data_IF_959256460218
#
_entry.id   IF_959256460218
#
_cell.length_a   1.000
_cell.length_b   1.000
_cell.length_c   1.000
_cell.angle_alpha   90.00
_cell.angle_beta   90.00
_cell.angle_gamma   90.00
#
_symmetry.space_group_name_H-M   'P 1'
#
loop_
_entity.id
_entity.type
_entity.pdbx_description
1 polymer ?
#
# COMPACT_ATOMS: atom_id res chain seq x y z
N UNK A 1 -40.63 -43.66 -10.47
CA UNK A 1 -39.43 -42.80 -11.10
C UNK A 1 -38.80 -42.09 -10.29
N UNK A 2 -37.27 -42.44 -9.97
CA UNK A 2 -36.50 -41.65 -9.01
C UNK A 2 -36.44 -40.32 -9.82
N UNK A 3 -36.02 -39.10 -9.17
CA UNK A 3 -36.25 -37.50 -9.66
C UNK A 3 -34.23 -37.39 -9.72
N UNK A 4 -33.64 -37.26 -10.99
CA UNK A 4 -32.78 -37.22 -11.07
C UNK A 4 -31.54 -36.08 -9.88
N UNK A 5 -30.77 -36.85 -9.41
CA UNK A 5 -29.76 -36.25 -8.28
C UNK A 5 -29.27 -34.94 -8.92
N UNK A 6 -29.56 -33.87 -8.29
CA UNK A 6 -29.10 -32.27 -8.89
C UNK A 6 -27.62 -32.09 -8.67
N UNK A 7 -27.00 -32.26 -9.50
CA UNK A 7 -25.68 -31.83 -9.98
C UNK A 7 -25.20 -30.53 -9.38
N UNK A 8 -24.36 -30.50 -7.99
CA UNK A 8 -24.08 -29.19 -6.94
C UNK A 8 -22.78 -29.30 -8.02
N UNK A 9 -22.12 -29.73 -9.17
CA UNK A 9 -20.37 -29.22 -8.87
C UNK A 9 -19.89 -27.98 -9.32
N UNK A 10 -20.58 -27.38 -9.91
CA UNK A 10 -20.89 -26.41 -10.76
C UNK A 10 -21.20 -24.99 -9.51
N UNK A 11 -21.83 -25.21 -8.50
CA UNK A 11 -22.06 -24.36 -7.54
C UNK A 11 -20.96 -24.26 -6.34
N UNK A 12 -20.74 -25.12 -6.66
CA UNK A 12 -19.11 -25.91 -5.84
C UNK A 12 -18.11 -25.27 -6.03
N UNK A 13 -17.73 -25.68 -7.53
CA UNK A 13 -16.72 -24.68 -8.42
C UNK A 13 -17.18 -22.91 -8.06
N UNK A 14 -18.19 -22.42 -7.85
CA UNK A 14 -18.68 -20.95 -7.98
C UNK A 14 -18.05 -20.03 -6.68
N UNK A 15 -18.73 -21.36 -5.32
CA UNK A 15 -18.06 -20.94 -4.03
C UNK A 15 -16.39 -20.88 -3.72
N UNK A 16 -16.33 -22.03 -4.47
CA UNK A 16 -14.82 -22.48 -4.19
C UNK A 16 -13.82 -20.91 -4.60
N UNK A 17 -14.20 -20.60 -5.84
CA UNK A 17 -13.88 -19.54 -6.48
C UNK A 17 -14.29 -17.77 -5.26
N UNK A 18 -15.23 -18.10 -5.17
CA UNK A 18 -15.11 -16.90 -4.23
C UNK A 18 -14.60 -16.88 -2.91
N UNK A 19 -14.34 -17.96 -2.58
CA UNK A 19 -13.54 -18.53 -0.99
C UNK A 19 -12.49 -17.77 -1.51
N UNK A 20 -11.73 -18.18 -2.36
CA UNK A 20 -10.18 -18.26 -2.83
C UNK A 20 -10.23 -16.41 -2.81
N UNK A 21 -10.58 -15.53 -3.56
CA UNK A 21 -11.13 -14.23 -3.56
C UNK A 21 -11.02 -13.48 -2.60
N UNK A 22 -12.16 -14.25 -1.23
CA UNK A 22 -11.41 -13.52 -0.09
C UNK A 22 -10.39 -13.68 0.77
N UNK A 23 -9.61 -15.20 0.85
CA UNK A 23 -8.37 -15.14 1.01
C UNK A 23 -7.92 -14.49 0.45
N UNK A 24 -7.58 -13.82 -0.95
CA UNK A 24 -6.03 -13.39 -1.41
C UNK A 24 -6.92 -11.59 -0.76
N UNK A 25 -7.85 -11.53 -0.56
CA UNK A 25 -8.02 -10.05 -0.56
C UNK A 25 -7.24 -9.85 1.07
N UNK A 26 -7.77 -10.84 1.93
CA UNK A 26 -7.15 -11.09 3.60
C UNK A 26 -5.94 -10.90 3.30
N UNK A 27 -5.15 -11.78 2.57
CA UNK A 27 -3.85 -11.73 2.10
C UNK A 27 -2.90 -10.73 2.13
N UNK A 28 -3.50 -9.26 1.13
CA UNK A 28 -3.31 -8.57 0.58
C UNK A 28 -3.46 -7.80 1.44
N UNK A 29 -4.54 -7.63 2.46
CA UNK A 29 -4.78 -6.50 3.52
C UNK A 29 -3.71 -6.64 4.72
N UNK A 30 -3.19 -8.23 5.01
CA UNK A 30 -2.09 -8.51 5.92
C UNK A 30 -0.82 -7.96 5.36
N UNK A 31 -0.31 -7.87 3.64
CA UNK A 31 1.01 -7.52 3.37
C UNK A 31 0.64 -6.13 3.71
N UNK A 32 -0.86 -5.44 3.66
CA UNK A 32 -0.40 -3.56 3.49
C UNK A 32 -0.22 -3.36 5.07
N UNK A 33 -0.34 -4.48 6.26
CA UNK A 33 -0.07 -3.83 7.36
C UNK A 33 0.94 -4.52 7.63
N UNK A 34 1.90 -5.73 7.25
CA UNK A 34 3.10 -5.64 7.16
C UNK A 34 4.25 -4.65 6.96
N UNK A 35 3.67 -4.01 5.89
CA UNK A 35 4.30 -2.82 4.99
C UNK A 35 3.99 -1.45 6.00
N UNK A 36 3.24 -1.18 6.28
CA UNK A 36 3.03 -0.59 8.03
C UNK A 36 4.22 -0.43 9.02
N UNK A 37 4.08 -1.88 9.44
CA UNK A 37 4.53 -1.93 10.00
C UNK A 37 6.22 -2.16 10.22
N UNK A 38 6.49 -2.50 9.18
CA UNK A 38 7.91 -2.30 8.63
C UNK A 38 8.88 -0.86 8.11
N UNK A 39 7.59 0.19 8.02
CA UNK A 39 8.13 1.53 8.30
C UNK A 39 7.98 2.26 9.05
N UNK A 40 7.06 1.92 10.27
CA UNK A 40 6.45 2.42 11.58
C UNK A 40 7.78 2.05 12.71
N UNK A 41 8.40 0.74 12.15
CA UNK A 41 9.30 0.65 12.91
C UNK A 41 9.00 -0.57 14.10
N UNK A 42 7.21 -1.20 14.37
CA UNK A 42 6.66 -1.15 14.87
C UNK A 42 6.68 -0.46 16.43
N UNK A 43 6.34 -0.66 17.58
CA UNK A 43 6.33 -0.29 18.77
C UNK A 43 8.04 -0.18 19.48
N UNK A 44 8.86 -0.99 18.76
CA UNK A 44 10.19 -0.80 19.28
C UNK A 44 10.88 0.69 18.74
N UNK A 45 10.72 1.51 18.09
CA UNK A 45 10.98 2.58 18.00
C UNK A 45 11.90 2.54 16.90
N UNK A 46 12.39 1.06 16.13
CA UNK A 46 13.04 1.46 14.65
C UNK A 46 12.11 1.53 13.96
N UNK A 47 12.43 2.72 13.13
CA UNK A 47 11.43 2.70 11.77
C UNK A 47 12.09 2.51 10.52
N UNK A 48 11.59 2.63 9.58
CA UNK A 48 11.88 2.79 7.81
C UNK A 48 12.99 1.23 7.56
N UNK A 49 12.61 0.18 8.16
CA UNK A 49 13.63 -1.10 8.04
C UNK A 49 13.32 -1.58 6.46
N UNK A 50 14.83 -0.72 5.54
CA UNK A 50 14.64 -1.13 4.12
C UNK A 50 14.48 -3.01 3.88
N UNK A 51 15.32 -3.38 4.69
CA UNK A 51 15.66 -4.93 4.47
C UNK A 51 14.24 -5.77 4.36
N UNK A 52 12.88 -5.53 5.70
CA UNK A 52 11.85 -6.10 5.60
C UNK A 52 10.85 -5.58 4.97
N UNK A 53 11.16 -3.90 4.57
CA UNK A 53 10.30 -3.41 3.52
C UNK A 53 10.76 -4.03 2.53
N UNK A 54 11.08 -4.20 1.71
CA UNK A 54 11.68 -4.75 0.55
C UNK A 54 11.06 -6.05 0.10
N UNK A 55 11.50 -7.17 1.78
CA UNK A 55 11.31 -8.73 1.08
C UNK A 55 9.50 -8.91 0.83
N UNK A 56 8.75 -7.88 1.08
CA UNK A 56 7.69 -7.54 0.60
C UNK A 56 7.13 -7.25 -0.63
N UNK A 57 8.36 -7.17 -1.76
CA UNK A 57 8.11 -6.86 -3.10
C UNK A 57 8.28 -7.87 -3.64
N UNK A 58 8.14 -8.05 -4.81
CA UNK A 58 8.71 -8.82 -6.03
C UNK A 58 10.04 -7.96 -6.51
N UNK A 59 11.20 -9.02 -6.82
CA UNK A 59 12.39 -8.74 -7.20
C UNK A 59 12.44 -7.15 -8.07
N UNK A 60 11.82 -7.02 -9.00
CA UNK A 60 11.38 -6.18 -9.85
C UNK A 60 10.62 -4.53 -9.71
N UNK A 61 10.24 -5.21 -8.33
CA UNK A 61 9.16 -4.39 -7.33
C UNK A 61 9.61 -2.63 -7.39
N UNK A 62 8.53 -1.70 -7.33
CA UNK A 62 8.68 -0.21 -7.33
C UNK A 62 8.10 -0.01 -6.01
N UNK A 63 8.93 1.28 -4.85
CA UNK A 63 8.23 1.62 -4.11
C UNK A 63 8.38 3.27 -4.68
N UNK A 64 7.02 3.78 -4.81
CA UNK A 64 6.99 4.78 -5.08
C UNK A 64 6.08 6.47 -4.19
N UNK A 65 6.77 7.18 -3.63
CA UNK A 65 5.90 7.83 -2.77
C UNK A 65 6.28 9.17 -3.26
N UNK A 66 6.11 9.47 -4.55
CA UNK A 66 6.75 10.79 -5.38
C UNK A 66 7.53 11.99 -4.73
N UNK A 67 7.01 13.00 -5.00
CA UNK A 67 7.20 14.54 -4.88
C UNK A 67 7.84 14.40 -3.39
N UNK A 68 7.57 13.57 -2.46
CA UNK A 68 7.56 13.39 -0.82
C UNK A 68 8.62 12.36 -0.23
N UNK A 69 9.00 11.67 -0.49
CA UNK A 69 9.71 10.31 -0.03
C UNK A 69 10.43 10.17 -1.54
N UNK A 70 10.53 10.30 -3.00
CA UNK A 70 11.16 9.48 -3.96
C UNK A 70 10.92 8.41 -4.58
N UNK A 71 11.62 7.90 -4.86
CA UNK A 71 11.35 5.98 -5.66
C UNK A 71 12.49 5.31 -5.97
N UNK A 72 12.50 4.00 -5.32
CA UNK A 72 13.30 3.24 -5.11
C UNK A 72 12.56 1.93 -5.99
N UNK A 73 13.65 1.38 -7.24
CA UNK A 73 13.32 0.27 -7.53
C UNK A 73 14.48 -1.04 -7.58
N UNK A 74 13.64 -2.22 -7.48
CA UNK A 74 13.85 -3.53 -7.27
C UNK A 74 14.48 -3.37 -5.78
N UNK A 75 14.94 -5.06 -4.91
CA UNK A 75 15.29 -4.47 -3.73
C UNK A 75 16.53 -3.84 -3.11
N UNK A 76 17.16 -3.45 -3.74
CA UNK A 76 18.11 -2.93 -3.31
C UNK A 76 18.05 -1.10 -3.25
N UNK A 77 17.04 -1.06 -4.10
CA UNK A 77 16.63 0.85 -4.74
C UNK A 77 15.86 0.65 -3.48
N UNK A 78 15.06 -0.26 -3.15
CA UNK A 78 14.12 0.07 -1.95
C UNK A 78 14.34 0.13 -0.44
N UNK A 79 15.60 -0.49 -0.47
CA UNK A 79 16.27 -0.43 0.72
C UNK A 79 16.84 0.52 0.86
N UNK A 80 17.67 1.15 0.09
CA UNK A 80 18.20 2.32 -0.08
C UNK A 80 17.66 3.57 -0.05
N UNK A 81 16.48 3.56 -0.06
CA UNK A 81 15.04 4.82 -0.20
C UNK A 81 14.92 4.85 1.44
N UNK A 82 14.18 3.69 1.79
CA UNK A 82 13.58 3.26 3.39
C UNK A 82 14.60 3.41 4.01
N UNK A 83 15.89 3.07 4.43
CA UNK A 83 17.27 3.65 5.22
C UNK A 83 17.26 4.88 4.75
N UNK A 84 16.98 5.43 3.66
CA UNK A 84 17.44 7.22 4.25
C UNK A 84 16.81 7.80 5.13
N UNK A 85 15.46 6.87 5.58
CA UNK A 85 14.69 7.93 6.57
C UNK A 85 14.81 7.62 7.65
N UNK A 86 15.44 6.38 8.31
CA UNK A 86 15.81 6.23 9.65
C UNK A 86 16.44 6.66 10.79
N UNK A 87 16.84 8.29 9.99
CA UNK A 87 16.82 9.39 10.67
C UNK A 87 15.89 10.15 11.42
N UNK A 88 14.20 9.53 10.42
CA UNK A 88 13.00 9.95 11.12
C UNK A 88 12.73 9.45 12.97
N UNK A 89 12.76 10.28 14.28
CA UNK A 89 12.62 9.15 15.11
C UNK A 89 11.27 8.54 15.22
N UNK A 90 10.39 9.04 14.62
CA UNK A 90 9.20 8.56 14.95
C UNK A 90 8.32 8.07 13.55
N UNK A 91 7.82 7.41 13.03
CA UNK A 91 6.70 6.88 11.83
C UNK A 91 5.49 6.24 12.54
N UNK A 92 4.40 6.88 12.00
CA UNK A 92 3.17 5.89 12.49
C UNK A 92 2.13 5.63 11.30
N UNK A 93 2.00 5.30 10.39
CA UNK A 93 0.69 4.86 9.14
C UNK A 93 -0.61 4.25 9.61
N UNK A 94 -1.40 4.92 9.24
CA UNK A 94 -2.37 4.50 9.17
C UNK A 94 -3.20 4.64 8.08
N UNK A 95 -3.85 3.03 7.74
CA UNK A 95 -4.62 2.83 6.66
C UNK A 95 -6.18 2.66 6.85
N UNK A 96 -6.80 2.74 5.85
CA UNK A 96 -8.05 2.38 5.74
C UNK A 96 -8.80 2.85 4.25
N UNK A 97 -10.37 2.40 4.70
CA UNK A 97 -11.00 2.28 3.32
C UNK A 97 -10.62 1.03 2.16
N UNK A 98 -10.34 0.26 2.08
CA UNK A 98 -9.40 -0.93 1.22
C UNK A 98 -10.54 -1.10 0.17
N UNK A 99 -10.31 -0.77 -0.86
CA UNK A 99 -10.61 -1.17 -2.23
C UNK A 99 -9.91 -2.13 -2.78
N UNK A 100 -9.91 -3.63 -2.80
CA UNK A 100 -8.80 -4.44 -3.28
C UNK A 100 -9.41 -5.28 -3.81
N UNK A 101 -9.34 -5.66 -5.22
CA UNK A 101 -9.98 -6.05 -6.59
C UNK A 101 -8.31 -7.08 -7.02
N UNK A 102 -8.89 -8.20 -7.17
CA UNK A 102 -8.28 -9.05 -7.52
C UNK A 102 -8.41 -10.33 -8.90
N UNK A 103 -7.81 -10.20 -9.86
CA UNK A 103 -7.62 -10.80 -10.82
C UNK A 103 -6.86 -11.56 -11.60
N UNK A 104 -7.00 -12.87 -11.28
CA UNK A 104 -6.26 -14.32 -11.23
C UNK A 104 -4.99 -13.58 -10.27
N UNK A 105 -4.09 -13.93 -11.15
CA UNK A 105 -2.63 -13.43 -10.48
C UNK A 105 -2.50 -11.99 -9.81
N UNK A 106 -3.01 -11.12 -10.05
CA UNK A 106 -3.14 -9.30 -10.15
C UNK A 106 -3.82 -9.45 -9.51
N UNK A 107 -3.22 -8.23 -8.65
CA UNK A 107 -4.40 -7.18 -7.73
C UNK A 107 -3.92 -6.04 -8.47
N UNK A 108 -4.91 -4.51 -7.48
CA UNK A 108 -5.19 -3.80 -7.30
C UNK A 108 -5.59 -3.22 -5.96
N UNK A 109 -5.11 -2.45 -5.39
CA UNK A 109 -5.70 -2.02 -3.60
C UNK A 109 -5.33 0.12 -3.82
N UNK A 110 -6.35 0.07 -3.33
CA UNK A 110 -6.33 1.78 -2.75
C UNK A 110 -7.02 1.39 -1.32
N UNK A 111 -6.24 2.81 -0.53
CA UNK A 111 -6.18 3.24 0.24
C UNK A 111 -6.62 4.05 0.74
N UNK A 112 -6.95 4.62 1.35
CA UNK A 112 -6.55 6.03 2.74
C UNK A 112 -5.50 5.99 3.29
N UNK A 113 -4.76 6.84 3.28
CA UNK A 113 -3.32 6.96 4.91
C UNK A 113 -3.51 8.19 5.50
N UNK A 114 -3.16 7.96 6.48
CA UNK A 114 -2.81 9.39 7.13
C UNK A 114 -1.41 8.90 8.23
N UNK A 115 -0.48 9.35 8.07
CA UNK A 115 0.73 8.81 9.00
C UNK A 115 0.97 10.29 9.47
N UNK A 116 1.62 10.00 10.79
CA UNK A 116 2.11 10.78 11.83
C UNK A 116 3.74 10.83 11.63
N UNK A 117 4.35 12.01 11.79
CA UNK A 117 5.87 11.47 11.22
C UNK A 117 6.55 12.54 12.28
N UNK A 118 7.72 12.29 12.69
CA UNK A 118 8.56 13.24 13.35
C UNK A 118 9.87 13.76 12.11
N UNK A 119 10.66 14.33 12.14
CA UNK A 119 11.48 14.83 11.09
C UNK A 119 12.74 14.94 11.95
N UNK A 120 13.78 14.80 11.11
CA UNK A 120 15.27 14.35 12.25
C UNK A 120 15.19 15.51 13.23
N UNK A 121 14.95 16.93 13.06
CA UNK A 121 14.85 18.29 14.29
C UNK A 121 14.12 18.03 15.16
N UNK A 122 13.29 17.06 14.84
CA UNK A 122 11.98 16.83 16.02
C UNK A 122 10.61 17.44 15.49
N UNK A 123 10.19 17.85 14.22
CA UNK A 123 9.59 18.91 13.83
C UNK A 123 8.27 17.83 13.49
N UNK A 124 7.22 17.84 14.01
CA UNK A 124 5.65 16.71 13.84
C UNK A 124 5.42 17.17 12.49
N UNK A 125 4.96 16.09 11.82
CA UNK A 125 4.67 16.36 10.57
C UNK A 125 3.84 15.55 10.01
N UNK A 126 2.04 15.64 9.50
CA UNK A 126 1.40 14.82 9.16
C UNK A 126 1.16 14.71 7.55
N UNK A 127 0.75 13.64 6.96
CA UNK A 127 0.98 12.86 5.72
C UNK A 127 -0.19 12.82 6.10
N UNK A 128 -1.14 13.28 4.26
CA UNK A 128 -2.64 12.53 3.99
C UNK A 128 -2.31 12.46 2.62
N UNK A 129 -2.94 11.04 2.03
CA UNK A 129 -3.12 10.81 0.82
C UNK A 129 -3.95 9.60 0.72
N UNK A 130 -3.76 8.90 -0.82
CA UNK A 130 -4.16 7.49 -0.95
C UNK A 130 -2.92 6.67 -1.78
N UNK A 131 -2.68 5.03 -1.52
CA UNK A 131 -2.21 4.43 -1.83
C UNK A 131 -2.83 4.12 -3.24
N UNK A 132 -2.05 3.77 -4.08
CA UNK A 132 -2.42 3.02 -5.14
C UNK A 132 -1.64 2.13 -5.28
N UNK A 133 -1.85 0.92 -4.98
CA UNK A 133 -1.06 -0.39 -5.22
C UNK A 133 -1.52 -1.14 -6.38
N UNK A 134 0.08 -1.98 -6.86
CA UNK A 134 -0.78 -3.45 -7.70
C UNK A 134 0.37 -4.35 -6.74
N UNK A 135 -0.47 -5.62 -7.39
CA UNK A 135 0.19 -6.48 -6.63
C UNK A 135 0.01 -8.08 -7.35
N UNK A 136 1.25 -8.93 -7.11
CA UNK A 136 1.14 -10.03 -8.02
C UNK A 136 1.43 -11.10 -7.06
N UNK A 137 0.72 -12.44 -7.58
CA UNK A 137 0.68 -13.38 -6.17
C UNK A 137 1.93 -14.40 -7.16
N UNK A 138 2.95 -14.94 -6.06
CA UNK A 138 4.01 -15.42 -6.00
C UNK A 138 3.73 -17.16 -5.75
N UNK A 139 4.88 -17.68 -5.57
CA UNK A 139 4.66 -18.83 -4.80
C UNK A 139 4.98 -19.13 -3.58
N UNK A 140 5.61 -17.70 -3.55
CA UNK A 140 5.25 -17.41 -1.79
C UNK A 140 4.23 -16.40 -1.08
N UNK A 141 3.14 -17.03 -1.95
CA UNK A 141 2.20 -15.61 -2.01
C UNK A 141 2.19 -13.71 -2.24
N UNK A 142 1.10 -13.18 -2.02
CA UNK A 142 1.46 -12.06 -2.79
C UNK A 142 2.27 -11.45 -2.27
N UNK A 143 3.05 -10.58 -3.21
CA UNK A 143 3.61 -9.19 -3.09
C UNK A 143 3.77 -8.19 -3.57
N UNK A 144 4.10 -6.75 -3.18
CA UNK A 144 4.45 -5.48 -4.26
C UNK A 144 4.90 -6.04 -5.20
N UNK A 145 3.88 -5.23 -6.26
CA UNK A 145 4.75 -5.34 -7.65
C UNK A 145 5.33 -3.60 -7.97
N UNK A 146 4.41 -2.76 -7.50
CA UNK A 146 4.27 -1.42 -7.36
C UNK A 146 3.53 -0.54 -5.80
N UNK A 147 4.25 0.03 -5.41
CA UNK A 147 3.51 0.58 -3.76
C UNK A 147 3.69 2.21 -4.02
N UNK A 148 2.72 2.55 -4.47
CA UNK A 148 2.43 4.17 -4.41
C UNK A 148 1.48 4.88 -4.18
N UNK A 149 1.32 5.91 -4.68
CA UNK A 149 0.16 6.86 -4.71
C UNK A 149 0.48 8.34 -4.59
N UNK A 150 -0.81 9.24 -4.23
CA UNK A 150 -0.24 10.74 -4.18
C UNK A 150 0.03 10.93 -3.08
N UNK A 151 0.31 11.81 -2.18
CA UNK A 151 0.04 12.92 -1.12
C UNK A 151 -0.52 13.93 -1.38
N UNK A 152 -2.10 13.98 -0.92
CA UNK A 152 -2.97 15.44 -0.71
C UNK A 152 -2.36 16.41 0.19
N UNK A 153 -1.58 16.02 0.93
CA UNK A 153 -1.16 16.99 2.10
C UNK A 153 -0.06 16.32 2.98
N UNK A 154 0.78 17.19 2.67
CA UNK A 154 2.09 16.90 3.60
C UNK A 154 2.45 18.25 4.54
N UNK A 155 2.51 18.35 6.02
CA UNK A 155 2.36 20.04 6.93
C UNK A 155 2.81 19.55 8.32
N UNK A 156 3.25 20.53 8.96
CA UNK A 156 3.70 20.70 10.06
C UNK A 156 2.22 20.90 10.75
N UNK A 157 2.42 19.64 12.18
CA UNK A 157 1.33 20.05 13.04
C UNK A 157 1.16 21.04 13.27
N UNK A 158 2.31 21.98 13.69
CA UNK A 158 1.93 23.85 13.96
C UNK A 158 1.36 24.31 13.05
N UNK A 159 1.23 24.22 11.90
CA UNK A 159 0.56 25.06 10.88
C UNK A 159 -0.75 24.44 10.60
N UNK A 160 -0.82 23.07 10.62
CA UNK A 160 -2.56 22.51 10.29
C UNK A 160 -2.47 22.53 8.83
N UNK A 161 -3.85 22.10 8.31
CA UNK A 161 -4.24 21.58 7.14
C UNK A 161 -4.34 22.43 6.29
N UNK A 162 -4.76 23.67 6.99
CA UNK A 162 -5.31 25.19 6.43
C UNK A 162 -4.60 26.31 5.76
N UNK A 163 -3.36 25.89 5.82
CA UNK A 163 -2.87 26.98 5.21
C UNK A 163 -1.11 26.39 4.63
N UNK A 164 -1.02 25.10 4.31
CA UNK A 164 -0.31 24.66 3.47
C UNK A 164 0.12 25.09 2.47
N UNK A 165 1.18 25.54 1.33
CA UNK A 165 1.39 25.77 -0.07
C UNK A 165 1.43 24.37 -0.47
N UNK A 166 1.74 23.52 0.03
CA UNK A 166 1.58 22.14 -0.65
C UNK A 166 0.49 21.41 -1.18
N UNK A 167 -1.26 22.24 -0.51
CA UNK A 167 -2.17 21.09 -1.27
C UNK A 167 -2.47 22.20 -2.20
N UNK A 168 -1.55 23.04 -2.69
CA UNK A 168 -2.43 24.08 -3.75
C UNK A 168 -1.01 23.15 -5.07
N UNK A 169 -0.04 22.91 -4.24
CA UNK A 169 1.02 22.37 -5.20
C UNK A 169 1.36 20.78 -6.02
N UNK A 170 0.61 20.21 -4.54
CA UNK A 170 0.26 19.08 -5.76
C UNK A 170 -1.23 18.28 -5.67
N UNK A 171 -2.12 18.30 -6.38
CA UNK A 171 -3.60 17.99 -6.44
C UNK A 171 -2.93 16.51 -6.53
N UNK A 172 -4.03 16.12 -6.22
CA UNK A 172 -4.33 14.44 -6.47
C UNK A 172 -4.33 14.13 -8.11
N UNK A 173 -3.80 13.48 -8.50
CA UNK A 173 -3.77 13.04 -10.08
C UNK A 173 -4.80 12.83 -10.54
N UNK A 174 -5.88 13.21 -11.06
CA UNK A 174 -7.56 13.06 -11.92
C UNK A 174 -7.60 11.29 -11.75
N UNK A 175 -8.72 10.73 -11.15
CA UNK A 175 -8.77 9.48 -11.43
C UNK A 175 -8.93 9.27 -12.91
N UNK A 176 -7.80 8.52 -13.21
CA UNK A 176 -8.37 7.91 -14.46
C UNK A 176 -9.55 7.61 -15.24
N UNK A 177 -10.21 8.00 -15.85
CA UNK A 177 -11.32 7.90 -16.66
C UNK A 177 -11.67 6.69 -16.67
N UNK A 178 -12.69 5.90 -16.50
CA UNK A 178 -13.19 4.22 -17.06
C UNK A 178 -13.04 4.39 -18.92
N UNK A 179 -12.83 5.42 -19.12
CA UNK A 179 -12.72 5.39 -20.77
C UNK A 179 -11.61 4.87 -21.81
N UNK A 180 -10.32 4.44 -21.36
CA UNK A 180 -9.52 3.77 -22.27
C UNK A 180 -8.89 2.37 -21.31
N UNK A 181 -10.28 1.70 -20.89
CA UNK A 181 -9.89 0.22 -21.27
C UNK A 181 -10.84 -0.15 -22.28
N UNK A 182 -10.28 -0.09 -23.68
CA UNK A 182 -10.70 -1.09 -24.32
C UNK A 182 -9.58 -1.58 -25.27
#
# INVERSE_FOLDING_TARGET
MAAPLRDFSADVSALMGRLQTLEDIMEISRLKAAYCEAVDGGWDRRTHRGEAVASLFVPDGVWDAGRVGGRGEGHAGIVRIIDSFQRMPFALHRVSNPDIRVNGDEATGKWHVIAYLSQPDGTPVMFMGVYRDKFIRTKQGWRFKHLGGAAAYYTSLRDGWGVGEYYKQNPLPEAESPAEAQ
#
